data_IF_580203845898
#
_entry.id   IF_580203845898
#
_cell.length_a   1.000
_cell.length_b   1.000
_cell.length_c   1.000
_cell.angle_alpha   90.00
_cell.angle_beta   90.00
_cell.angle_gamma   90.00
#
_symmetry.space_group_name_H-M   'P 1'
#
loop_
_entity.id
_entity.type
_entity.pdbx_description
1 polymer ?
#
# COMPACT_ATOMS: atom_id res chain seq x y z
N UNK A 1 56.09 -42.44 -26.08
CA UNK A 1 56.45 -42.44 -27.77
C UNK A 1 55.82 -41.08 -28.17
N UNK A 2 56.23 -40.23 -27.80
CA UNK A 2 57.40 -39.52 -29.45
C UNK A 2 56.62 -39.42 -30.47
N UNK A 3 56.48 -37.94 -30.87
CA UNK A 3 57.48 -37.00 -31.06
C UNK A 3 57.03 -35.65 -32.01
N UNK A 4 57.15 -34.50 -31.76
CA UNK A 4 58.14 -33.67 -32.28
C UNK A 4 57.98 -33.27 -33.69
N UNK A 5 57.90 -31.96 -34.53
CA UNK A 5 58.98 -30.92 -34.48
C UNK A 5 58.20 -30.30 -35.19
N UNK A 6 58.45 -29.21 -35.48
CA UNK A 6 59.28 -27.97 -35.42
C UNK A 6 58.82 -26.83 -37.10
N UNK A 7 59.58 -25.91 -36.30
CA UNK A 7 60.02 -24.89 -37.31
C UNK A 7 59.44 -24.17 -38.03
N UNK A 8 59.31 -23.05 -38.72
CA UNK A 8 60.08 -21.79 -38.35
C UNK A 8 60.00 -20.69 -39.40
N UNK A 9 60.63 -19.07 -38.76
CA UNK A 9 61.00 -18.27 -39.44
C UNK A 9 60.52 -17.31 -40.26
N UNK A 10 60.32 -16.15 -39.47
CA UNK A 10 60.66 -14.62 -40.19
C UNK A 10 61.44 -14.34 -40.83
N UNK A 11 61.30 -13.14 -41.52
CA UNK A 11 61.86 -12.01 -41.04
C UNK A 11 61.35 -10.75 -41.49
N UNK A 12 61.34 -9.76 -41.07
CA UNK A 12 61.49 -8.41 -41.57
C UNK A 12 62.30 -7.74 -41.75
N UNK A 13 62.47 -6.77 -42.53
CA UNK A 13 61.48 -5.43 -42.26
C UNK A 13 61.19 -4.35 -43.31
N UNK A 14 60.92 -2.77 -43.07
CA UNK A 14 61.25 -1.78 -43.48
C UNK A 14 60.38 -0.95 -43.76
N UNK A 15 59.81 0.08 -42.55
CA UNK A 15 59.88 1.52 -43.04
C UNK A 15 59.27 2.09 -43.96
N UNK A 16 58.39 3.55 -43.11
CA UNK A 16 58.24 4.34 -43.51
C UNK A 16 57.01 4.91 -44.01
N UNK A 17 56.66 6.13 -43.01
CA UNK A 17 56.38 7.59 -43.44
C UNK A 17 54.68 7.93 -42.90
N UNK A 18 54.76 8.44 -41.64
CA UNK A 18 53.28 9.22 -41.18
C UNK A 18 53.33 10.23 -42.52
N UNK A 19 52.44 11.35 -42.52
CA UNK A 19 51.16 11.74 -41.23
C UNK A 19 50.25 11.95 -41.63
N UNK A 20 49.05 12.01 -40.68
CA UNK A 20 48.40 13.47 -40.58
C UNK A 20 46.83 13.29 -40.91
N UNK A 21 46.11 13.10 -39.99
CA UNK A 21 44.51 13.79 -40.10
C UNK A 21 43.47 12.58 -39.83
N UNK A 22 43.21 13.47 -38.61
CA UNK A 22 42.04 13.51 -37.87
C UNK A 22 41.36 12.82 -36.95
N UNK A 23 41.17 12.46 -35.36
CA UNK A 23 39.99 12.39 -35.00
C UNK A 23 39.24 13.84 -33.98
N UNK A 24 38.64 14.75 -35.32
CA UNK A 24 37.66 16.05 -34.74
C UNK A 24 36.29 15.52 -35.27
N UNK A 25 35.88 14.67 -36.31
CA UNK A 25 34.53 14.16 -36.51
C UNK A 25 33.70 13.33 -35.18
N UNK A 26 34.78 12.50 -34.52
CA UNK A 26 33.97 11.91 -33.59
C UNK A 26 33.56 12.33 -32.28
N UNK A 27 34.23 13.45 -32.18
CA UNK A 27 34.24 14.04 -30.39
C UNK A 27 32.59 15.36 -31.11
N UNK A 28 32.67 16.01 -32.03
CA UNK A 28 31.55 16.64 -32.29
C UNK A 28 29.90 15.63 -32.34
N UNK A 29 30.20 14.62 -32.80
CA UNK A 29 28.90 14.00 -33.10
C UNK A 29 28.36 13.31 -31.37
N UNK A 30 29.57 12.99 -30.84
CA UNK A 30 29.38 12.31 -29.37
C UNK A 30 28.80 14.04 -28.68
N UNK A 31 29.37 14.87 -28.76
CA UNK A 31 28.67 16.46 -27.82
C UNK A 31 27.71 16.47 -28.57
N UNK A 32 27.12 16.80 -29.74
CA UNK A 32 26.10 16.54 -30.61
C UNK A 32 24.57 15.45 -29.65
N UNK A 33 25.20 14.50 -29.70
CA UNK A 33 23.78 13.24 -29.14
C UNK A 33 23.86 14.13 -27.41
N UNK A 34 25.32 13.70 -26.81
CA UNK A 34 24.47 14.47 -25.60
C UNK A 34 24.01 15.31 -25.35
N UNK A 35 24.01 16.64 -25.82
CA UNK A 35 23.24 17.71 -25.89
C UNK A 35 22.28 17.60 -26.76
N UNK A 36 21.62 16.91 -27.75
CA UNK A 36 20.08 16.26 -27.79
C UNK A 36 20.22 16.19 -27.09
N UNK A 37 20.06 14.44 -25.99
CA UNK A 37 19.43 13.98 -24.88
C UNK A 37 19.12 14.94 -23.53
N UNK A 38 20.33 15.68 -23.45
CA UNK A 38 20.39 16.75 -22.59
C UNK A 38 19.19 17.88 -22.58
N UNK A 39 18.62 17.97 -24.00
CA UNK A 39 17.55 19.00 -24.46
C UNK A 39 15.89 18.30 -24.74
N UNK A 40 16.25 16.96 -24.36
CA UNK A 40 14.96 16.24 -24.56
C UNK A 40 14.52 16.41 -23.17
N UNK A 41 15.33 16.60 -22.31
CA UNK A 41 13.93 16.97 -20.77
C UNK A 41 13.49 18.08 -20.41
N UNK A 42 13.67 19.07 -21.18
CA UNK A 42 12.93 20.19 -20.56
C UNK A 42 11.49 20.87 -21.80
N UNK A 43 10.58 20.56 -21.16
CA UNK A 43 9.15 21.07 -21.63
C UNK A 43 8.49 20.05 -22.29
N UNK A 44 8.18 18.73 -21.46
CA UNK A 44 7.20 18.60 -21.48
C UNK A 44 5.94 19.08 -21.52
N UNK A 45 5.05 19.55 -22.07
CA UNK A 45 3.90 20.04 -21.92
C UNK A 45 3.01 19.54 -20.52
N UNK A 46 3.09 20.41 -19.28
CA UNK A 46 2.37 19.78 -18.02
C UNK A 46 0.64 19.31 -18.23
N UNK A 47 0.69 17.68 -18.93
CA UNK A 47 -0.51 17.28 -18.89
C UNK A 47 -1.57 16.78 -17.44
N UNK A 48 -2.42 17.69 -17.00
CA UNK A 48 -2.81 17.24 -15.68
C UNK A 48 -4.23 15.67 -16.14
N UNK A 49 -4.58 15.35 -15.15
CA UNK A 49 -5.69 14.47 -15.57
C UNK A 49 -7.17 15.10 -16.19
N UNK A 50 -7.17 16.44 -15.93
CA UNK A 50 -8.41 17.20 -16.31
C UNK A 50 -7.56 17.92 -18.03
N UNK A 51 -6.82 17.91 -18.51
CA UNK A 51 -6.17 18.18 -19.63
C UNK A 51 -6.65 16.71 -20.96
N UNK A 52 -5.93 15.57 -20.19
CA UNK A 52 -5.75 14.32 -21.07
C UNK A 52 -6.02 13.46 -19.50
N UNK A 53 -6.98 12.74 -19.25
CA UNK A 53 -7.31 11.61 -18.92
C UNK A 53 -6.55 9.92 -18.89
N UNK A 54 -6.09 9.82 -20.21
CA UNK A 54 -5.29 8.71 -20.38
C UNK A 54 -3.87 9.06 -20.26
N UNK A 55 -3.22 10.44 -20.72
CA UNK A 55 -2.01 10.15 -20.95
C UNK A 55 -1.28 11.77 -20.21
N UNK A 56 -2.10 11.76 -18.79
CA UNK A 56 -1.69 12.87 -18.21
C UNK A 56 0.27 12.18 -17.62
N UNK A 57 1.06 13.57 -17.20
CA UNK A 57 2.38 13.34 -16.37
C UNK A 57 2.02 13.61 -15.44
N UNK A 58 0.92 14.76 -14.71
CA UNK A 58 1.79 15.11 -13.63
C UNK A 58 0.73 14.14 -12.19
N UNK A 59 1.02 13.49 -11.30
CA UNK A 59 1.11 12.84 -10.25
C UNK A 59 0.73 13.75 -8.97
N UNK A 60 -0.13 13.59 -7.98
CA UNK A 60 0.07 13.89 -6.49
C UNK A 60 0.47 12.65 -5.73
N UNK A 61 2.02 12.37 -5.12
CA UNK A 61 2.26 11.09 -4.52
C UNK A 61 1.59 11.60 -3.19
N UNK A 62 1.02 9.95 -2.98
CA UNK A 62 0.97 10.19 -1.52
C UNK A 62 1.84 9.73 -0.57
N UNK A 63 1.95 9.69 0.69
CA UNK A 63 2.84 9.79 1.97
C UNK A 63 3.45 8.11 1.79
N UNK A 64 2.68 7.13 1.57
CA UNK A 64 2.57 5.84 1.45
C UNK A 64 2.42 5.41 -0.18
N UNK A 65 2.44 4.17 -0.37
CA UNK A 65 2.46 3.39 -1.23
C UNK A 65 1.07 2.50 -0.90
N UNK A 66 -0.23 1.82 -1.27
CA UNK A 66 -1.03 1.13 -0.92
C UNK A 66 -1.54 0.37 -1.52
N UNK A 67 -1.70 -0.97 -1.12
CA UNK A 67 -2.35 -2.09 -1.78
C UNK A 67 -3.96 -2.49 -1.69
N UNK A 68 -4.64 -2.46 -2.54
CA UNK A 68 -5.97 -3.19 -2.73
C UNK A 68 -5.51 -4.12 -2.55
N UNK A 69 -6.61 -4.85 -1.85
CA UNK A 69 -6.54 -6.49 -1.50
C UNK A 69 -8.30 -6.55 -1.67
N UNK A 70 -8.55 -8.12 -1.97
CA UNK A 70 -10.17 -8.29 -2.71
C UNK A 70 -10.03 -10.02 -2.02
N UNK A 71 -10.91 -10.03 -0.77
CA UNK A 71 -11.49 -11.36 -0.17
C UNK A 71 -12.49 -11.57 -1.36
N UNK A 72 -12.51 -12.81 -2.51
CA UNK A 72 -13.96 -13.69 -2.63
C UNK A 72 -14.23 -14.50 -1.90
N UNK A 73 -15.75 -14.41 -2.19
CA UNK A 73 -16.77 -15.12 -1.30
C UNK A 73 -16.62 -16.73 -1.33
N UNK A 74 -16.35 -17.27 -0.59
CA UNK A 74 -15.51 -18.71 -0.37
C UNK A 74 -17.24 -19.77 -1.52
N UNK A 75 -16.77 -20.60 -1.81
CA UNK A 75 -17.17 -21.54 -2.84
C UNK A 75 -17.81 -23.12 -2.34
N UNK A 76 -16.99 -22.85 -1.27
CA UNK A 76 -17.35 -24.51 -0.75
C UNK A 76 -16.77 -24.28 0.82
N UNK A 77 -16.76 -25.56 1.48
CA UNK A 77 -16.47 -25.82 2.92
C UNK A 77 -15.07 -26.22 3.03
N UNK A 78 -13.71 -25.61 2.53
CA UNK A 78 -12.89 -26.02 2.26
C UNK A 78 -11.85 -25.19 1.73
N UNK A 79 -12.22 -24.13 1.32
CA UNK A 79 -11.66 -22.72 0.58
C UNK A 79 -10.61 -22.57 1.68
N UNK A 80 -9.73 -22.71 1.27
CA UNK A 80 -8.54 -21.33 2.68
C UNK A 80 -8.40 -20.30 1.90
N UNK A 81 -8.40 -19.58 3.04
CA UNK A 81 -8.76 -18.31 3.27
C UNK A 81 -7.38 -17.73 2.70
N UNK A 82 -6.77 -17.88 2.52
CA UNK A 82 -5.38 -17.36 1.45
C UNK A 82 -5.39 -17.26 0.54
N UNK A 83 -5.91 -18.63 0.04
CA UNK A 83 -6.31 -18.64 -1.65
C UNK A 83 -7.44 -17.86 -1.92
N UNK A 84 -8.32 -17.47 -1.14
CA UNK A 84 -8.92 -16.23 -1.42
C UNK A 84 -8.77 -14.76 -1.29
N UNK A 85 -7.68 -14.17 -0.63
CA UNK A 85 -7.15 -13.24 -0.73
C UNK A 85 -6.74 -13.58 -2.25
N UNK A 86 -6.95 -11.85 -2.68
CA UNK A 86 -6.16 -11.71 -3.60
C UNK A 86 -5.67 -10.06 -4.14
N UNK A 87 -4.44 -10.08 -4.03
CA UNK A 87 -3.51 -8.76 -4.41
C UNK A 87 -4.19 -8.22 -5.65
N UNK A 88 -4.77 -6.84 -5.80
CA UNK A 88 -5.70 -6.40 -6.82
C UNK A 88 -4.64 -5.08 -7.51
N UNK A 89 -4.79 -4.46 -6.71
CA UNK A 89 -3.53 -3.61 -7.38
C UNK A 89 -2.76 -2.05 -5.93
N UNK A 90 -1.30 -1.95 -6.21
CA UNK A 90 -0.31 -1.04 -5.79
C UNK A 90 -0.66 0.32 -6.43
N UNK A 91 -0.81 1.29 -5.40
CA UNK A 91 -0.75 2.33 -5.93
C UNK A 91 -0.26 3.45 -5.35
N UNK A 92 0.49 4.52 -5.67
CA UNK A 92 0.93 5.43 -4.81
C UNK A 92 1.19 7.13 -5.27
N UNK A 93 -0.30 7.61 -5.93
CA UNK A 93 -0.71 8.82 -5.97
C UNK A 93 -2.40 9.19 -5.83
N UNK A 94 -2.82 10.01 -5.70
CA UNK A 94 -4.16 10.54 -5.84
C UNK A 94 -5.00 9.96 -7.02
N UNK A 95 -4.56 10.22 -8.18
CA UNK A 95 -5.06 9.56 -10.02
C UNK A 95 -4.79 8.48 -9.85
N UNK A 96 -3.87 7.97 -9.42
CA UNK A 96 -4.24 6.46 -9.33
C UNK A 96 -5.29 5.46 -8.59
N UNK A 97 -4.94 5.95 -7.07
CA UNK A 97 -6.64 5.42 -6.40
C UNK A 97 -7.39 6.38 -7.06
N UNK A 98 -7.96 7.29 -7.92
CA UNK A 98 -9.20 7.22 -7.98
C UNK A 98 -9.44 6.77 -9.47
N UNK A 99 -8.56 6.68 -10.26
CA UNK A 99 -8.28 5.56 -11.53
C UNK A 99 -9.02 3.79 -11.34
N UNK A 100 -8.07 3.40 -10.13
CA UNK A 100 -8.49 2.45 -9.09
C UNK A 100 -10.42 2.56 -8.87
N UNK A 101 -10.53 3.83 -8.04
CA UNK A 101 -11.84 3.54 -7.26
C UNK A 101 -13.18 3.73 -8.41
N UNK A 102 -13.04 4.15 -9.45
CA UNK A 102 -13.86 4.28 -10.28
C UNK A 102 -13.88 3.23 -11.06
N UNK A 103 -13.18 2.21 -10.93
CA UNK A 103 -13.24 0.70 -12.30
C UNK A 103 -13.48 -0.55 -11.42
N UNK A 104 -13.60 -0.47 -10.09
CA UNK A 104 -13.85 -1.45 -8.89
C UNK A 104 -15.33 -1.51 -8.94
N UNK A 105 -15.74 -2.46 -8.24
CA UNK A 105 -16.96 -3.34 -8.21
C UNK A 105 -17.54 -2.30 -7.21
N UNK A 106 -18.45 -1.48 -6.65
CA UNK A 106 -18.87 -1.06 -5.68
C UNK A 106 -19.18 -2.07 -4.67
N UNK A 107 -18.91 -1.13 -3.12
CA UNK A 107 -18.88 -2.11 -1.94
C UNK A 107 -20.52 -3.09 -1.80
N UNK A 108 -21.46 -1.94 -2.29
CA UNK A 108 -22.83 -2.11 -2.25
C UNK A 108 -23.19 -3.37 -3.54
N UNK A 109 -22.32 -3.34 -4.55
CA UNK A 109 -22.77 -4.56 -5.14
C UNK A 109 -21.68 -5.87 -4.97
N UNK A 110 -21.06 -5.42 -4.05
CA UNK A 110 -20.09 -6.85 -3.51
C UNK A 110 -21.44 -8.23 -2.97
N UNK A 111 -21.08 -9.79 -3.44
CA UNK A 111 -21.45 -10.61 -3.12
C UNK A 111 -21.30 -10.76 -1.38
N UNK A 112 -21.98 -11.79 -1.25
CA UNK A 112 -22.17 -11.87 0.80
C UNK A 112 -20.74 -12.58 0.67
N UNK A 113 -19.99 -12.23 1.96
CA UNK A 113 -18.43 -12.70 2.29
C UNK A 113 -17.41 -12.12 1.43
N UNK A 114 -17.78 -11.30 0.40
CA UNK A 114 -16.27 -10.30 0.19
C UNK A 114 -16.31 -9.60 0.53
N UNK A 115 -14.73 -8.92 0.37
CA UNK A 115 -13.90 -8.13 1.11
C UNK A 115 -13.28 -6.96 0.69
N UNK A 116 -13.19 -5.85 1.11
CA UNK A 116 -12.01 -5.17 0.19
C UNK A 116 -11.17 -4.94 1.29
N UNK A 117 -9.85 -4.62 1.20
CA UNK A 117 -9.02 -4.50 2.48
C UNK A 117 -8.23 -3.55 1.49
N UNK A 118 -7.66 -2.20 2.38
CA UNK A 118 -6.52 -1.34 1.82
C UNK A 118 -5.50 -1.03 2.77
N UNK A 119 -4.47 -1.67 2.67
CA UNK A 119 -3.22 -2.29 3.76
C UNK A 119 -1.57 -0.86 2.53
N UNK A 120 -1.05 -0.44 3.51
CA UNK A 120 0.00 0.06 3.02
C UNK A 120 0.98 -0.74 2.68
N UNK A 121 1.22 -0.95 1.12
CA UNK A 121 2.20 -1.73 0.61
C UNK A 121 3.20 -2.57 1.63
N UNK A 122 3.36 -3.68 1.14
CA UNK A 122 3.86 -5.03 1.97
C UNK A 122 3.34 -5.46 3.09
N UNK A 123 2.17 -4.82 3.37
CA UNK A 123 1.43 -5.51 4.29
C UNK A 123 0.70 -6.60 4.07
N UNK A 124 0.34 -7.19 3.64
CA UNK A 124 -1.18 -8.42 3.95
C UNK A 124 -1.85 -8.16 4.95
N UNK A 125 -3.16 -8.36 4.84
CA UNK A 125 -4.75 -7.66 5.27
C UNK A 125 -4.52 -9.38 6.53
N UNK A 126 -3.49 -9.87 7.21
CA UNK A 126 -3.76 -10.77 8.02
C UNK A 126 -2.79 -10.80 8.78
N UNK A 127 -3.34 -11.39 10.28
CA UNK A 127 -2.84 -11.13 11.44
C UNK A 127 -1.46 -12.22 11.69
N UNK A 128 -1.12 -12.12 10.93
CA UNK A 128 0.25 -13.15 10.85
C UNK A 128 1.60 -12.49 10.73
N UNK A 129 1.04 -11.14 9.41
CA UNK A 129 1.94 -10.37 8.90
C UNK A 129 2.73 -9.92 10.26
N UNK A 130 4.30 -9.46 9.92
CA UNK A 130 4.93 -8.91 11.18
C UNK A 130 4.30 -7.40 11.19
N UNK A 131 3.82 -7.17 10.71
CA UNK A 131 3.29 -5.40 11.41
C UNK A 131 2.31 -5.38 11.50
N UNK A 132 1.27 -6.61 11.44
CA UNK A 132 -0.22 -6.68 11.98
C UNK A 132 -0.32 -7.83 13.34
N UNK A 133 0.64 -8.75 13.64
CA UNK A 133 0.47 -9.44 14.81
C UNK A 133 0.88 -9.27 16.19
N UNK A 134 1.34 -8.05 16.43
CA UNK A 134 1.23 -7.75 17.47
C UNK A 134 -0.29 -6.51 17.58
N UNK A 135 -1.00 -6.37 16.89
CA UNK A 135 -1.75 -5.31 16.44
C UNK A 135 -3.22 -5.74 16.93
N UNK A 136 -4.45 -4.86 16.87
CA UNK A 136 -5.47 -4.83 16.22
C UNK A 136 -6.48 -4.10 15.19
N UNK A 137 -7.82 -4.15 16.01
CA UNK A 137 -8.74 -3.74 14.97
C UNK A 137 -10.00 -2.51 15.73
N UNK A 138 -10.18 -1.46 15.34
CA UNK A 138 -11.35 -0.45 15.35
C UNK A 138 -12.18 -1.17 14.47
N UNK A 139 -13.39 -1.40 14.97
CA UNK A 139 -14.69 -1.50 13.83
C UNK A 139 -15.80 -1.26 14.41
N UNK A 140 -16.52 -1.09 13.84
CA UNK A 140 -17.93 -0.81 13.39
C UNK A 140 -18.65 -1.40 12.71
N UNK A 141 -20.20 -1.96 13.13
CA UNK A 141 -21.16 -2.95 12.35
C UNK A 141 -22.46 -2.00 12.07
N UNK A 142 -22.26 -1.91 10.81
CA UNK A 142 -23.81 -1.23 10.05
C UNK A 142 -25.09 -2.15 9.80
N UNK A 143 -25.94 -2.55 11.06
CA UNK A 143 -26.71 -3.51 11.07
C UNK A 143 -27.88 -3.36 10.04
N UNK A 144 -28.37 -2.03 9.62
CA UNK A 144 -29.18 -1.74 8.38
C UNK A 144 -28.56 -1.42 7.35
N UNK A 145 -28.41 -2.37 6.48
CA UNK A 145 -27.64 -2.25 4.81
C UNK A 145 -28.42 -1.42 3.59
N UNK A 146 -30.15 -1.64 4.32
CA UNK A 146 -30.38 -0.30 3.44
C UNK A 146 -29.98 1.10 3.62
N UNK A 147 -30.27 1.20 4.55
CA UNK A 147 -30.09 2.76 5.27
C UNK A 147 -29.02 3.45 4.91
N UNK A 148 -27.59 2.47 4.90
CA UNK A 148 -26.32 3.16 5.00
C UNK A 148 -25.77 3.10 3.95
N UNK A 149 -25.25 4.65 3.37
CA UNK A 149 -24.74 4.83 1.99
C UNK A 149 -22.98 4.17 2.69
N UNK A 150 -22.81 2.40 2.35
CA UNK A 150 -21.75 1.84 2.69
C UNK A 150 -20.71 2.23 1.46
N UNK A 151 -20.83 2.48 0.14
CA UNK A 151 -19.69 3.39 -0.90
C UNK A 151 -19.48 4.41 -0.24
N UNK A 152 -20.03 5.45 0.05
CA UNK A 152 -19.63 6.24 0.45
C UNK A 152 -18.61 6.45 1.94
N UNK A 153 -18.92 5.87 3.10
CA UNK A 153 -18.48 5.24 4.07
C UNK A 153 -17.13 4.84 4.18
N UNK A 154 -17.00 3.92 3.01
CA UNK A 154 -15.96 3.25 2.31
C UNK A 154 -14.69 3.96 1.86
N UNK A 155 -15.21 5.00 1.40
CA UNK A 155 -14.46 5.77 0.50
C UNK A 155 -14.21 6.32 1.41
N UNK A 156 -14.61 7.30 2.21
CA UNK A 156 -14.11 8.66 3.48
C UNK A 156 -13.19 7.35 4.41
N UNK A 157 -13.13 5.96 4.35
CA UNK A 157 -12.29 5.39 5.51
C UNK A 157 -11.08 5.11 4.28
N UNK A 158 -11.29 4.98 2.89
CA UNK A 158 -9.95 5.32 1.90
C UNK A 158 -9.15 6.17 2.25
N UNK A 159 -10.34 7.76 1.89
CA UNK A 159 -9.60 8.66 1.60
C UNK A 159 -8.60 9.15 3.04
N UNK A 160 -9.92 8.69 4.38
CA UNK A 160 -8.66 8.94 5.45
C UNK A 160 -7.44 8.35 5.61
N UNK A 161 -7.25 6.90 5.71
CA UNK A 161 -6.25 6.24 5.53
C UNK A 161 -5.35 6.67 4.36
N UNK A 162 -5.44 6.80 3.30
CA UNK A 162 -4.49 7.37 2.17
C UNK A 162 -4.20 8.81 2.57
N UNK A 163 -4.85 9.67 3.10
CA UNK A 163 -4.70 10.81 3.49
C UNK A 163 -3.84 11.26 4.80
N UNK A 164 -3.33 9.84 5.47
CA UNK A 164 -2.66 10.21 6.80
C UNK A 164 -3.54 10.64 7.81
N UNK A 165 -4.72 10.70 7.59
CA UNK A 165 -5.61 11.97 8.46
C UNK A 165 -6.02 10.92 10.22
N UNK A 166 -5.56 9.47 9.81
CA UNK A 166 -6.16 8.69 11.12
C UNK A 166 -5.25 8.88 12.41
N UNK A 167 -4.36 9.24 11.96
CA UNK A 167 -3.36 9.35 13.21
C UNK A 167 -2.67 10.62 13.08
N UNK A 168 -1.40 10.82 14.21
CA UNK A 168 -0.60 11.60 14.11
C UNK A 168 0.67 11.69 13.15
N UNK A 169 1.22 12.89 13.01
CA UNK A 169 2.53 12.60 12.48
C UNK A 169 3.35 11.20 13.40
N UNK A 170 4.14 10.50 13.16
CA UNK A 170 5.44 9.80 13.78
C UNK A 170 4.71 8.95 14.55
N UNK A 171 3.07 8.83 14.49
CA UNK A 171 2.60 7.75 15.95
C UNK A 171 2.76 5.97 14.63
N UNK A 172 2.69 5.99 13.47
CA UNK A 172 2.96 4.81 12.75
C UNK A 172 2.18 3.38 12.88
N UNK A 173 1.07 3.63 13.45
CA UNK A 173 -0.15 2.54 14.14
C UNK A 173 -1.18 2.37 12.76
N UNK A 174 -1.32 2.88 11.95
CA UNK A 174 -2.05 2.81 11.08
C UNK A 174 -1.55 1.98 9.58
N UNK A 175 -2.45 0.53 9.95
CA UNK A 175 -2.01 -0.03 9.15
C UNK A 175 -2.63 -0.77 7.34
N UNK A 176 -4.17 -0.50 7.49
CA UNK A 176 -5.16 -0.49 6.69
C UNK A 176 -6.23 -0.37 6.99
N UNK A 177 -7.27 -0.17 6.10
CA UNK A 177 -8.43 -0.31 6.42
C UNK A 177 -9.54 -1.67 5.82
N UNK A 178 -10.66 -1.59 6.26
CA UNK A 178 -11.20 -2.82 5.78
C UNK A 178 -12.73 -2.86 5.40
N UNK A 179 -13.43 -3.69 4.77
CA UNK A 179 -14.82 -3.21 4.47
C UNK A 179 -15.41 -4.68 4.06
N UNK A 180 -16.23 -5.19 4.87
CA UNK A 180 -16.70 -6.40 5.34
C UNK A 180 -18.33 -6.63 4.85
N UNK A 181 -18.96 -7.41 3.44
CA UNK A 181 -19.80 -7.86 3.50
C UNK A 181 -20.50 -8.90 3.74
N UNK A 182 -21.77 -8.70 4.97
CA UNK A 182 -22.31 -10.20 5.66
C UNK A 182 -23.91 -9.83 5.42
N UNK A 183 -24.38 -10.93 5.79
CA UNK A 183 -25.77 -11.23 5.38
C UNK A 183 -26.77 -9.79 5.91
N UNK A 184 -26.22 -10.11 6.89
CA UNK A 184 -27.40 -8.81 8.19
C UNK A 184 -26.62 -7.85 8.35
N UNK A 185 -25.19 -7.27 7.72
CA UNK A 185 -24.64 -5.56 8.43
C UNK A 185 -23.52 -5.86 7.09
N UNK A 186 -23.42 -4.77 7.26
CA UNK A 186 -21.32 -4.08 6.81
C UNK A 186 -20.73 -3.62 8.23
N UNK A 187 -19.50 -3.97 7.33
CA UNK A 187 -18.83 -3.69 8.84
C UNK A 187 -17.51 -3.22 8.16
N UNK A 188 -17.17 -2.01 8.93
CA UNK A 188 -16.06 -1.26 8.52
C UNK A 188 -14.86 -1.30 9.72
N UNK A 189 -13.56 -1.58 9.33
CA UNK A 189 -12.79 -1.87 10.27
C UNK A 189 -11.08 -1.02 10.05
N UNK A 190 -10.73 0.05 10.83
CA UNK A 190 -9.02 -0.07 10.99
C UNK A 190 -7.91 -0.77 11.88
N UNK A 191 -7.19 -1.33 11.02
CA UNK A 191 -6.04 -1.97 11.69
C UNK A 191 -5.04 -1.51 12.17
N UNK A 192 -4.59 -1.74 13.35
CA UNK A 192 -3.53 -0.72 14.04
C UNK A 192 -2.49 -2.06 14.27
N UNK A 193 -0.81 -1.30 14.38
CA UNK A 193 0.14 -2.34 14.61
C UNK A 193 0.58 -2.60 15.43
N UNK A 194 -0.15 -2.26 16.59
CA UNK A 194 -0.23 -2.19 18.09
C UNK A 194 -1.57 -2.12 18.97
N UNK A 195 -1.23 -2.82 20.04
CA UNK A 195 -2.51 -3.14 20.84
C UNK A 195 -2.07 -1.69 21.94
N UNK A 196 -1.43 -0.40 21.59
CA UNK A 196 -0.98 0.38 22.49
C UNK A 196 0.04 -0.09 23.32
N UNK A 197 0.46 -1.35 22.76
CA UNK A 197 1.82 -1.46 23.88
C UNK A 197 3.17 -0.94 23.21
N UNK A 198 4.03 -1.44 23.68
CA UNK A 198 5.64 -1.17 22.84
C UNK A 198 5.92 -2.69 22.26
N UNK A 199 6.46 -2.35 21.27
CA UNK A 199 7.16 -3.92 20.73
C UNK A 199 8.97 -3.71 21.41
N UNK A 200 8.97 -5.04 21.84
CA UNK A 200 10.42 -5.04 22.00
C UNK A 200 11.31 -5.08 20.79
N UNK A 201 12.73 -4.08 21.00
CA UNK A 201 13.12 -3.78 19.72
C UNK A 201 12.95 -3.06 18.64
N UNK A 202 11.62 -2.49 18.60
CA UNK A 202 11.29 -1.61 17.79
C UNK A 202 11.70 -0.27 18.12
N UNK A 203 12.80 -0.11 17.42
CA UNK A 203 13.68 1.46 17.49
C UNK A 203 13.39 2.52 16.91
N UNK A 204 12.03 2.09 15.91
CA UNK A 204 11.77 3.39 14.94
C UNK A 204 10.21 3.35 15.40
N UNK A 205 9.61 2.61 16.41
CA UNK A 205 8.06 3.28 16.30
C UNK A 205 7.89 2.92 18.04
N UNK A 206 7.75 2.19 18.22
CA UNK A 206 7.09 1.64 19.90
C UNK A 206 7.91 1.66 20.75
N UNK A 207 9.49 1.39 20.66
CA UNK A 207 10.28 1.86 22.08
C UNK A 207 10.55 2.75 22.51
N UNK A 208 10.26 2.56 24.48
CA UNK A 208 9.57 3.73 25.03
C UNK A 208 8.77 3.85 25.10
N UNK A 209 7.79 3.78 24.39
CA UNK A 209 6.18 3.81 24.60
C UNK A 209 5.46 3.18 25.82
N UNK A 210 4.89 4.51 26.61
CA UNK A 210 4.49 4.03 27.86
C UNK A 210 2.83 3.38 27.52
N UNK A 211 2.49 2.46 28.21
CA UNK A 211 1.00 2.01 28.12
C UNK A 211 -0.03 3.22 27.65
N UNK A 212 0.42 4.11 28.58
CA UNK A 212 -0.68 5.45 28.79
C UNK A 212 -0.74 6.25 27.31
N UNK A 213 0.13 6.16 27.12
CA UNK A 213 0.25 6.78 26.19
C UNK A 213 -0.37 6.38 24.59
N UNK A 214 0.34 4.95 24.38
CA UNK A 214 0.19 3.88 23.80
C UNK A 214 -1.39 3.83 23.57
N UNK A 215 -2.35 3.88 24.93
CA UNK A 215 -3.71 3.89 24.86
C UNK A 215 -4.41 4.97 24.36
N UNK A 216 -3.64 6.40 24.53
CA UNK A 216 -3.95 7.67 24.51
C UNK A 216 -4.05 7.68 22.73
N UNK A 217 -3.35 7.39 22.04
CA UNK A 217 -2.68 6.80 20.65
C UNK A 217 -3.94 6.08 19.88
N UNK A 218 -3.81 5.01 20.54
CA UNK A 218 -5.33 4.50 19.75
C UNK A 218 -6.39 4.58 19.98
N UNK A 219 -7.08 5.60 21.32
CA UNK A 219 -8.09 6.50 21.37
C UNK A 219 -8.33 7.14 20.72
N UNK A 220 -7.38 8.57 20.42
CA UNK A 220 -7.40 8.87 18.94
C UNK A 220 -7.64 8.80 18.16
N UNK A 221 -7.01 7.68 17.33
CA UNK A 221 -7.08 7.05 15.94
C UNK A 221 -8.63 6.51 16.20
N UNK A 222 -9.15 5.99 17.14
CA UNK A 222 -10.34 5.34 17.43
C UNK A 222 -11.96 6.88 17.12
N UNK A 223 -11.16 7.82 17.86
CA UNK A 223 -12.34 8.75 17.63
C UNK A 223 -12.10 9.32 16.10
N UNK A 224 -11.12 9.81 15.39
CA UNK A 224 -10.66 10.10 14.12
C UNK A 224 -11.62 9.09 13.12
N UNK A 225 -11.39 7.64 13.03
CA UNK A 225 -11.92 6.93 12.94
C UNK A 225 -13.81 6.62 13.07
N UNK A 226 -14.60 6.95 13.85
CA UNK A 226 -15.83 7.39 14.44
C UNK A 226 -16.41 8.59 13.63
N UNK A 227 -15.20 9.28 13.82
CA UNK A 227 -15.73 11.14 12.85
C UNK A 227 -15.58 10.97 11.40
N UNK A 228 -14.68 10.10 10.61
CA UNK A 228 -14.79 9.26 9.52
C UNK A 228 -15.96 8.77 8.39
N UNK A 229 -16.46 7.64 9.82
CA UNK A 229 -18.06 7.01 9.22
C UNK A 229 -18.83 7.76 10.13
N UNK A 230 -18.96 9.41 10.17
CA UNK A 230 -19.99 9.86 10.51
C UNK A 230 -20.95 9.25 11.81
N UNK A 231 -20.20 8.54 12.59
CA UNK A 231 -21.38 7.89 13.61
C UNK A 231 -21.86 9.19 14.76
N UNK A 232 -22.59 8.31 15.34
CA UNK A 232 -23.33 9.51 16.63
C UNK A 232 -22.39 9.27 17.85
N UNK A 233 -22.68 10.51 18.46
CA UNK A 233 -22.14 10.41 20.05
C UNK A 233 -22.70 8.93 21.00
N UNK A 234 -23.31 8.35 20.73
CA UNK A 234 -23.78 6.96 21.29
C UNK A 234 -23.69 5.87 20.57
N UNK A 235 -22.86 5.90 19.06
CA UNK A 235 -22.63 4.85 18.30
C UNK A 235 -21.10 4.82 19.33
N UNK A 236 -20.93 3.24 19.30
CA UNK A 236 -19.84 2.34 20.00
C UNK A 236 -18.92 2.00 19.24
N UNK A 237 -17.86 2.61 18.72
CA UNK A 237 -16.47 1.71 18.23
C UNK A 237 -15.84 0.85 18.95
N UNK A 238 -15.24 -0.06 18.94
CA UNK A 238 -15.12 -1.61 19.50
C UNK A 238 -13.20 -1.44 18.84
N UNK A 239 -12.59 -1.69 19.88
CA UNK A 239 -11.19 -2.16 19.78
C UNK A 239 -10.83 -3.29 19.85
N UNK A 240 -10.50 -4.14 19.28
CA UNK A 240 -9.93 -5.70 19.57
C UNK A 240 -8.68 -5.83 19.41
N UNK A 241 -7.38 -6.59 19.54
CA UNK A 241 -6.55 -7.17 19.87
C UNK A 241 -6.93 -8.55 18.65
N UNK A 242 -5.58 -8.68 17.71
CA UNK A 242 -6.22 -9.67 16.83
C UNK A 242 -5.71 -11.16 17.52
N UNK A 243 -4.89 -11.24 18.49
CA UNK A 243 -4.53 -12.94 19.50
C UNK A 243 -5.59 -12.69 19.98
N UNK A 244 -6.45 -11.69 20.76
CA UNK A 244 -7.47 -12.12 21.58
C UNK A 244 -8.58 -12.99 20.93
N UNK A 245 -9.14 -12.04 19.46
CA UNK A 245 -9.78 -12.85 18.52
C UNK A 245 -9.69 -13.61 17.70
N UNK A 246 -7.76 -14.47 17.87
CA UNK A 246 -7.93 -15.70 17.42
C UNK A 246 -8.09 -16.84 18.45
N UNK A 247 -7.81 -16.21 19.59
CA UNK A 247 -8.10 -17.49 20.21
C UNK A 247 -9.69 -17.88 20.84
N UNK A 248 -10.37 -16.77 20.67
CA UNK A 248 -11.62 -16.78 21.15
C UNK A 248 -12.20 -17.59 20.03
N UNK A 249 -11.89 -17.87 19.29
CA UNK A 249 -12.29 -18.01 17.56
C UNK A 249 -14.09 -17.56 17.25
N UNK A 250 -14.06 -16.26 17.68
CA UNK A 250 -15.07 -15.46 17.82
C UNK A 250 -14.78 -14.14 17.01
N UNK A 251 -15.33 -13.94 15.96
CA UNK A 251 -15.40 -12.08 15.22
C UNK A 251 -15.51 -11.29 16.48
N UNK A 252 -16.14 -11.73 17.90
CA UNK A 252 -16.44 -10.75 19.04
C UNK A 252 -16.03 -11.21 20.13
N UNK A 253 -14.08 -10.87 19.85
CA UNK A 253 -13.49 -10.50 21.51
C UNK A 253 -13.86 -9.43 22.10
N UNK A 254 -13.53 -10.04 23.66
CA UNK A 254 -14.12 -8.75 24.36
C UNK A 254 -12.98 -7.64 23.57
N UNK A 255 -13.56 -6.59 23.54
CA UNK A 255 -13.39 -5.03 23.42
C UNK A 255 -12.51 -4.98 24.77
N UNK A 256 -11.31 -4.19 24.14
CA UNK A 256 -9.95 -3.71 25.01
C UNK A 256 -10.36 -2.35 25.10
N UNK A 257 -10.80 -1.64 24.41
CA UNK A 257 -11.48 -0.21 24.42
C UNK A 257 -12.13 0.34 23.61
N UNK A 258 -13.16 1.38 23.74
CA UNK A 258 -13.79 1.96 22.88
C UNK A 258 -14.41 3.16 23.31
N UNK A 259 -14.58 3.88 21.96
CA UNK A 259 -14.83 5.60 21.81
C UNK A 259 -15.76 5.46 21.23
#
# INVERSE_FOLDING_TARGET
>A
MATATENGHAPVPDENTAPDAAPAEQKEQTEQTEQKEEKTQTNGDIVTVFHDPDNFNVKHPLMHEWTLWFTKPPSGKGDNWNELLKEVVTFGSVEEFWGIYNNITPTSELGLKADYHLFKKGIRPEWEDQQNKHGGKWSYSFKDKRSVAIDDLWLHAQLAAIGETLENDGDNEVMGVVVNVRKGFYRIGLWTRTVGKSIPGDKNGTEGRSAAKGKEILENIGRRFKEVLRLKETDVVEFSGHTDSAHSGSTRAKAKYTV
#
